data_IF_751699190991
#
_entry.id   IF_751699190991
#
_cell.length_a   1.000
_cell.length_b   1.000
_cell.length_c   1.000
_cell.angle_alpha   90.00
_cell.angle_beta   90.00
_cell.angle_gamma   90.00
#
_symmetry.space_group_name_H-M   'P 1'
#
loop_
_entity.id
_entity.type
_entity.pdbx_description
1 polymer ?
#
# COMPACT_ATOMS: atom_id res chain seq x y z
N UNK A 1 -27.84 -4.87 -9.41
CA UNK A 1 -27.73 -6.49 -8.48
C UNK A 1 -26.30 -6.47 -7.99
N UNK A 2 -25.60 -6.89 -9.20
CA UNK A 2 -24.22 -7.29 -8.86
C UNK A 2 -23.37 -6.59 -8.33
N UNK A 3 -23.12 -5.01 -8.28
CA UNK A 3 -22.42 -3.99 -7.42
C UNK A 3 -23.21 -4.46 -5.74
N UNK A 4 -23.90 -4.39 -5.51
CA UNK A 4 -24.87 -4.69 -3.96
C UNK A 4 -24.91 -6.16 -3.58
N UNK A 5 -24.09 -6.78 -4.43
CA UNK A 5 -24.16 -8.12 -3.74
C UNK A 5 -22.50 -8.16 -3.71
N UNK A 6 -21.89 -7.51 -4.20
CA UNK A 6 -20.65 -7.18 -3.98
C UNK A 6 -20.01 -5.96 -2.94
N UNK A 7 -21.05 -5.20 -2.59
CA UNK A 7 -20.95 -4.26 -1.72
C UNK A 7 -21.45 -5.44 -0.09
N UNK A 8 -22.26 -6.13 -0.18
CA UNK A 8 -22.90 -6.92 0.94
C UNK A 8 -22.01 -7.77 1.08
N UNK A 9 -20.84 -7.79 0.67
CA UNK A 9 -19.36 -9.20 1.43
C UNK A 9 -18.82 -8.63 1.95
N UNK A 10 -18.31 -7.22 1.73
CA UNK A 10 -17.48 -5.85 3.00
C UNK A 10 -18.25 -6.02 4.28
N UNK A 11 -18.60 -6.59 4.74
CA UNK A 11 -18.39 -6.38 6.42
C UNK A 11 -17.75 -5.76 7.49
N UNK A 12 -16.71 -5.30 6.99
CA UNK A 12 -15.73 -4.70 7.98
C UNK A 12 -15.59 -4.68 9.23
N UNK A 13 -15.88 -6.55 9.62
CA UNK A 13 -15.77 -6.84 10.82
C UNK A 13 -14.64 -7.81 10.93
N UNK A 14 -13.86 -8.19 10.25
CA UNK A 14 -12.31 -8.52 10.27
C UNK A 14 -11.72 -7.43 11.70
N UNK A 15 -11.06 -7.62 12.59
CA UNK A 15 -10.66 -7.21 13.42
C UNK A 15 -9.06 -7.62 12.50
N UNK A 16 -8.12 -6.96 13.08
CA UNK A 16 -6.51 -7.34 12.55
C UNK A 16 -6.30 -8.53 13.00
N UNK A 17 -7.27 -9.47 13.85
CA UNK A 17 -6.85 -11.04 14.12
C UNK A 17 -6.79 -11.66 12.62
N UNK A 18 -4.99 -12.61 12.73
CA UNK A 18 -4.37 -13.70 12.87
C UNK A 18 -3.20 -13.70 11.67
N UNK A 19 -2.74 -12.41 11.08
CA UNK A 19 -1.65 -12.64 10.42
C UNK A 19 -0.53 -11.73 11.23
N UNK A 20 0.52 -12.31 11.02
CA UNK A 20 1.62 -11.04 11.81
C UNK A 20 2.13 -10.20 11.12
N UNK A 21 2.02 -10.31 9.42
CA UNK A 21 1.95 -9.25 8.44
C UNK A 21 1.22 -9.13 7.45
N UNK A 22 -0.31 -8.26 7.53
CA UNK A 22 -0.99 -8.17 7.10
C UNK A 22 -1.17 -7.91 5.44
N UNK A 23 0.00 -6.91 5.80
CA UNK A 23 0.13 -5.87 4.91
C UNK A 23 1.43 -6.79 3.34
N UNK A 24 2.12 -7.26 3.96
CA UNK A 24 3.00 -7.87 3.35
C UNK A 24 2.26 -9.66 2.24
N UNK A 25 1.29 -9.76 3.18
CA UNK A 25 0.66 -10.77 2.50
C UNK A 25 -0.57 -10.47 1.06
N UNK A 26 -0.79 -9.70 1.74
CA UNK A 26 -1.40 -8.67 0.90
C UNK A 26 -1.09 -8.58 -0.07
N UNK A 27 0.14 -7.96 -0.07
CA UNK A 27 0.91 -7.51 -1.20
C UNK A 27 1.21 -8.36 -2.36
N UNK A 28 1.78 -9.51 -1.49
CA UNK A 28 2.46 -11.06 -2.30
C UNK A 28 1.00 -11.67 -2.63
N UNK A 29 0.11 -11.66 -2.46
CA UNK A 29 -1.60 -12.08 -3.25
C UNK A 29 -1.61 -11.49 -4.54
N UNK A 30 -1.61 -10.02 -4.44
CA UNK A 30 -2.00 -9.19 -5.36
C UNK A 30 -0.63 -9.47 -6.29
N UNK A 31 0.92 -9.53 -6.26
CA UNK A 31 1.63 -9.22 -7.24
C UNK A 31 1.52 -10.99 -7.46
N UNK A 32 1.02 -11.77 -6.99
CA UNK A 32 1.01 -13.24 -7.43
C UNK A 32 -0.10 -13.20 -8.69
N UNK A 33 -1.16 -12.86 -8.47
CA UNK A 33 -2.63 -12.14 -9.00
C UNK A 33 -2.14 -11.55 -10.45
N UNK A 34 -1.20 -10.96 -10.35
CA UNK A 34 -0.65 -9.62 -11.80
C UNK A 34 0.43 -10.47 -12.00
N UNK A 35 1.29 -11.01 -11.84
CA UNK A 35 2.07 -12.10 -12.47
C UNK A 35 1.31 -12.54 -13.51
N UNK A 36 0.23 -13.65 -12.63
CA UNK A 36 -0.51 -14.51 -13.56
C UNK A 36 -1.37 -13.98 -14.70
N UNK A 37 -1.91 -12.92 -14.80
CA UNK A 37 -2.47 -11.97 -15.47
C UNK A 37 -1.17 -11.83 -16.58
N UNK A 38 -0.23 -11.07 -16.67
CA UNK A 38 1.04 -10.68 -17.47
C UNK A 38 1.47 -11.82 -18.06
N UNK A 39 1.36 -13.04 -17.40
CA UNK A 39 1.58 -14.27 -18.08
C UNK A 39 0.75 -14.58 -19.28
N UNK A 40 -0.71 -14.42 -19.10
CA UNK A 40 -1.84 -14.54 -19.92
C UNK A 40 -1.70 -13.74 -20.79
N UNK A 41 -1.36 -12.01 -21.14
CA UNK A 41 -1.53 -11.41 -21.59
C UNK A 41 -0.04 -11.32 -22.21
N UNK A 42 0.85 -11.90 -21.97
CA UNK A 42 2.17 -12.26 -22.96
C UNK A 42 1.87 -12.09 -24.86
N UNK A 43 1.92 -11.14 -25.80
CA UNK A 43 1.68 -12.14 -27.08
C UNK A 43 2.69 -12.86 -27.34
N UNK A 44 2.37 -13.64 -28.51
CA UNK A 44 3.41 -14.38 -29.05
C UNK A 44 4.85 -13.70 -29.36
N UNK A 45 4.84 -12.16 -29.51
CA UNK A 45 6.20 -11.61 -29.59
C UNK A 45 6.83 -11.65 -28.55
N UNK A 46 6.61 -12.04 -27.52
CA UNK A 46 7.21 -11.83 -26.09
C UNK A 46 6.98 -10.79 -25.21
N UNK A 47 6.53 -9.62 -26.14
CA UNK A 47 5.86 -8.72 -25.66
C UNK A 47 4.72 -8.68 -24.41
N UNK A 48 5.33 -7.74 -23.28
CA UNK A 48 3.66 -7.61 -22.14
C UNK A 48 3.21 -6.48 -22.48
N UNK A 49 2.28 -5.94 -22.90
CA UNK A 49 1.57 -5.12 -22.72
C UNK A 49 1.08 -4.20 -22.24
N UNK A 50 1.15 -4.91 -20.72
CA UNK A 50 -0.02 -4.33 -19.80
C UNK A 50 0.83 -3.67 -18.74
N UNK A 51 0.60 -2.12 -18.38
CA UNK A 51 1.19 -1.80 -17.57
C UNK A 51 0.17 -1.23 -16.09
N UNK A 52 0.78 -1.75 -15.28
CA UNK A 52 0.06 -2.09 -14.02
C UNK A 52 0.18 -1.49 -12.41
N UNK A 53 -1.20 -0.81 -12.42
CA UNK A 53 -1.52 0.39 -11.21
C UNK A 53 -1.75 -0.30 -9.72
N UNK A 54 -1.24 -0.34 -8.93
CA UNK A 54 -1.93 -0.93 -7.57
C UNK A 54 -2.52 0.55 -6.93
N UNK A 55 -3.65 0.30 -6.81
CA UNK A 55 -4.04 1.89 -5.81
C UNK A 55 -4.42 1.24 -4.28
N UNK A 56 -3.82 1.78 -3.14
CA UNK A 56 -4.13 1.26 -1.91
C UNK A 56 -5.05 2.37 -1.31
N UNK A 57 -6.59 2.11 -0.96
CA UNK A 57 -6.76 2.89 -0.11
C UNK A 57 -6.88 2.95 1.56
N UNK A 58 -6.79 3.45 2.23
CA UNK A 58 -7.03 2.84 3.72
C UNK A 58 -6.16 3.80 4.97
N UNK A 59 -6.63 4.10 6.07
CA UNK A 59 -6.16 5.18 6.85
C UNK A 59 -4.84 5.07 7.18
N UNK A 60 -3.76 3.86 6.61
CA UNK A 60 -2.37 3.39 6.60
C UNK A 60 -1.95 3.20 8.39
N UNK A 61 -2.36 2.55 9.13
CA UNK A 61 -2.34 2.29 10.66
C UNK A 61 -1.86 0.98 10.17
N UNK A 62 -0.81 0.40 10.46
CA UNK A 62 -0.35 -0.90 10.46
C UNK A 62 0.18 -1.49 11.71
N UNK A 63 -0.73 -1.89 12.27
CA UNK A 63 -0.70 -2.70 13.49
C UNK A 63 -0.29 -3.96 13.88
N UNK A 64 0.98 -3.98 12.93
CA UNK A 64 1.35 -5.62 12.73
C UNK A 64 2.29 -5.34 14.09
N UNK A 65 1.71 -6.63 14.93
CA UNK A 65 2.46 -7.01 16.49
C UNK A 65 3.80 -6.63 16.67
N UNK A 66 4.16 -5.20 17.21
CA UNK A 66 5.66 -4.78 17.65
C UNK A 66 6.42 -5.40 18.36
N UNK A 67 5.62 -6.89 18.96
CA UNK A 67 5.95 -8.16 20.08
C UNK A 67 6.80 -8.43 19.70
N UNK A 68 6.95 -9.36 18.15
CA UNK A 68 7.88 -10.49 17.91
C UNK A 68 9.33 -10.38 17.20
N UNK A 69 8.67 -9.12 16.02
CA UNK A 69 9.54 -8.74 15.04
C UNK A 69 11.06 -7.89 15.22
N UNK A 70 10.73 -6.99 16.65
CA UNK A 70 11.99 -6.30 17.15
C UNK A 70 13.01 -6.72 17.77
N UNK A 71 12.85 -8.34 17.61
CA UNK A 71 14.64 -9.37 17.89
C UNK A 71 15.32 -9.59 16.82
N UNK A 72 14.75 -9.46 15.34
CA UNK A 72 15.72 -10.14 14.35
C UNK A 72 15.24 -8.99 12.90
N UNK A 73 16.29 -8.30 12.92
CA UNK A 73 16.32 -7.20 11.71
C UNK A 73 16.02 -7.52 10.00
N UNK A 74 15.81 -8.76 9.73
CA UNK A 74 15.30 -9.41 8.49
C UNK A 74 14.36 -9.70 8.34
N UNK A 75 13.36 -9.59 9.86
CA UNK A 75 11.84 -9.41 9.84
C UNK A 75 11.12 -8.42 9.61
N UNK A 76 11.84 -7.49 9.44
CA UNK A 76 10.74 -5.75 9.10
C UNK A 76 10.24 -6.04 8.20
N UNK A 77 8.72 -5.70 8.31
CA UNK A 77 7.47 -5.80 7.16
C UNK A 77 8.32 -4.48 6.05
N UNK A 78 8.22 -3.22 6.72
CA UNK A 78 8.80 -2.58 5.95
C UNK A 78 9.75 -2.49 5.14
N UNK A 79 10.94 -3.12 5.40
CA UNK A 79 11.77 -3.87 4.30
C UNK A 79 11.23 -4.65 3.02
N UNK A 80 10.09 -5.85 3.65
CA UNK A 80 9.63 -6.88 2.51
C UNK A 80 8.91 -6.04 1.41
N UNK A 81 7.83 -4.62 2.86
CA UNK A 81 7.01 -4.30 1.70
C UNK A 81 7.84 -3.74 0.31
N UNK A 82 9.27 -2.93 0.95
CA UNK A 82 9.81 -1.89 -0.07
C UNK A 82 10.33 -3.06 -1.21
N UNK A 83 10.71 -4.23 -0.41
CA UNK A 83 11.57 -5.72 -1.72
C UNK A 83 10.38 -5.62 -2.51
N UNK A 84 8.86 -6.03 -2.10
CA UNK A 84 8.11 -6.25 -2.98
C UNK A 84 7.67 -5.19 -3.87
N UNK A 85 7.48 -3.72 -3.85
CA UNK A 85 7.55 -2.24 -4.29
C UNK A 85 8.63 -2.16 -5.22
N UNK A 86 9.72 -3.40 -5.29
CA UNK A 86 10.82 -2.96 -6.47
C UNK A 86 10.57 -3.66 -7.52
N UNK A 87 9.34 -4.26 -7.87
CA UNK A 87 8.98 -5.64 -8.89
C UNK A 87 8.08 -3.74 -9.76
N UNK A 88 8.49 -3.96 -11.27
CA UNK A 88 8.26 -2.99 -12.21
C UNK A 88 6.28 -2.70 -12.28
N UNK A 89 5.65 -2.05 -11.18
CA UNK A 89 4.68 -2.37 -10.90
C UNK A 89 4.31 -1.06 -9.87
N UNK A 90 3.68 0.11 -10.19
CA UNK A 90 3.48 1.24 -9.12
C UNK A 90 2.80 0.81 -8.24
N UNK A 91 2.46 1.29 -6.67
CA UNK A 91 2.20 1.41 -5.78
C UNK A 91 1.63 2.73 -5.91
N UNK A 92 0.83 2.83 -5.17
CA UNK A 92 0.19 4.34 -4.43
C UNK A 92 -0.49 4.57 -3.84
N UNK A 93 -0.35 4.90 -2.66
CA UNK A 93 -1.59 4.77 -1.20
C UNK A 93 -2.15 5.80 -1.13
N UNK A 94 -3.46 5.78 -0.90
CA UNK A 94 -4.68 7.15 -0.65
C UNK A 94 -4.75 7.17 1.09
N UNK A 95 -3.85 7.85 1.94
CA UNK A 95 -4.23 7.76 3.49
C UNK A 95 -5.42 8.88 3.34
N UNK A 96 -6.32 7.92 4.44
CA UNK A 96 -7.61 8.40 4.66
C UNK A 96 -7.57 8.97 5.69
N UNK A 97 -7.12 10.36 6.08
CA UNK A 97 -6.79 11.02 7.43
C UNK A 97 -7.83 10.88 8.12
N UNK A 98 -8.40 10.92 9.04
CA UNK A 98 -9.39 12.02 10.14
C UNK A 98 -8.89 12.71 10.89
N UNK A 99 -10.17 13.63 11.27
CA UNK A 99 -9.42 14.98 11.73
C UNK A 99 -9.23 14.89 12.92
N UNK A 100 -9.75 13.89 13.87
CA UNK A 100 -10.02 13.56 15.19
C UNK A 100 -8.38 12.98 15.41
N UNK A 101 -8.07 12.06 14.60
CA UNK A 101 -6.62 11.54 14.99
C UNK A 101 -5.93 11.16 14.03
N UNK A 102 -4.87 12.06 13.23
CA UNK A 102 -3.91 12.22 12.19
C UNK A 102 -3.05 11.19 12.30
N UNK A 103 -2.88 11.24 11.05
CA UNK A 103 -1.68 9.94 10.68
C UNK A 103 -0.52 10.97 10.76
N UNK A 104 -0.52 12.08 10.47
CA UNK A 104 0.61 13.26 10.85
C UNK A 104 1.06 13.47 11.92
N UNK A 105 0.09 13.33 13.33
CA UNK A 105 0.52 13.30 14.66
C UNK A 105 0.90 12.38 15.37
N UNK A 106 0.48 11.19 14.37
CA UNK A 106 0.80 9.66 15.14
C UNK A 106 2.38 9.57 15.53
N UNK A 107 2.84 9.44 16.60
CA UNK A 107 4.28 9.10 16.54
C UNK A 107 4.42 7.43 17.23
N UNK A 108 5.76 7.32 16.61
CA UNK A 108 6.32 6.18 17.11
C UNK A 108 7.96 5.87 17.46
N UNK A 109 7.91 4.95 18.26
CA UNK A 109 9.42 4.88 18.66
C UNK A 109 10.16 3.88 17.84
N UNK A 110 10.82 4.70 17.22
CA UNK A 110 11.91 3.90 16.40
C UNK A 110 13.28 3.77 17.14
N UNK A 111 13.83 2.24 17.25
CA UNK A 111 15.06 2.10 17.57
C UNK A 111 15.67 0.51 18.06
N UNK A 112 16.59 0.20 18.38
CA UNK A 112 17.47 -0.83 18.59
C UNK A 112 17.62 -0.96 19.98
N UNK A 113 17.67 -2.25 20.40
CA UNK A 113 18.22 -2.28 21.89
C UNK A 113 17.63 -0.97 22.75
N UNK A 114 18.52 -0.62 23.43
CA UNK A 114 17.81 0.43 24.23
C UNK A 114 18.21 2.14 23.90
N UNK A 115 18.19 2.09 22.51
CA UNK A 115 18.31 3.38 22.05
C UNK A 115 17.00 3.60 21.39
N UNK A 116 15.70 3.85 21.95
CA UNK A 116 14.71 4.41 21.50
C UNK A 116 14.51 6.14 21.01
N UNK A 117 14.42 6.40 19.68
CA UNK A 117 13.97 8.18 19.47
C UNK A 117 12.39 7.66 18.98
N UNK A 118 11.88 9.17 19.91
CA UNK A 118 10.53 9.24 19.38
C UNK A 118 10.42 10.14 17.96
N UNK A 119 9.81 9.93 16.72
CA UNK A 119 9.51 10.34 15.56
C UNK A 119 8.15 9.91 15.30
N UNK A 120 7.69 10.84 14.00
CA UNK A 120 6.46 10.66 13.42
C UNK A 120 6.52 9.55 12.57
N UNK A 121 5.29 8.83 12.87
CA UNK A 121 4.82 7.59 12.16
C UNK A 121 5.20 7.69 10.52
N UNK A 122 4.70 9.11 9.67
CA UNK A 122 4.79 9.02 8.39
C UNK A 122 6.10 8.93 7.98
N UNK A 123 7.48 9.12 8.83
CA UNK A 123 8.76 9.76 8.18
C UNK A 123 9.25 7.99 8.13
N UNK A 124 8.59 6.87 8.52
CA UNK A 124 8.85 6.19 8.41
C UNK A 124 7.60 5.10 7.59
N UNK A 125 6.80 5.66 6.94
CA UNK A 125 5.73 5.03 6.09
C UNK A 125 6.19 4.66 5.18
N UNK A 126 5.67 3.13 4.60
CA UNK A 126 6.59 1.72 3.85
C UNK A 126 6.12 1.96 2.92
N UNK A 127 5.78 3.00 1.66
CA UNK A 127 5.14 3.78 0.68
C UNK A 127 5.79 4.47 0.60
N UNK A 128 6.76 4.72 -0.51
CA UNK A 128 7.13 6.01 -1.06
C UNK A 128 5.80 7.03 -2.02
N UNK A 129 5.18 6.45 -2.72
CA UNK A 129 4.06 6.89 -3.00
C UNK A 129 2.99 7.42 -2.23
N UNK A 130 2.77 8.13 -1.54
CA UNK A 130 1.27 8.59 -0.90
C UNK A 130 0.98 10.06 -1.25
N UNK A 131 -0.62 9.85 -0.65
CA UNK A 131 -1.40 11.33 -0.74
C UNK A 131 -2.39 11.24 0.50
N UNK A 132 -2.32 12.20 1.54
CA UNK A 132 -3.23 12.40 2.81
C UNK A 132 -4.53 13.09 2.55
N UNK A 133 -5.13 11.95 2.38
CA UNK A 133 -6.79 12.91 2.22
C UNK A 133 -6.86 13.18 3.30
N UNK A 134 -7.03 14.62 3.81
CA UNK A 134 -8.43 14.98 5.06
C UNK A 134 -9.63 15.11 4.58
N UNK A 135 -10.16 15.34 3.64
CA UNK A 135 -11.22 15.87 3.18
C UNK A 135 -12.12 15.18 2.44
N UNK A 136 -12.69 13.55 2.76
CA UNK A 136 -13.82 12.48 1.51
C UNK A 136 -13.84 13.36 0.31
N UNK A 137 -14.55 14.50 0.72
CA UNK A 137 -15.03 15.34 -0.04
C UNK A 137 -14.20 15.60 -1.72
N UNK A 138 -13.02 15.49 -1.20
CA UNK A 138 -11.64 15.73 -2.33
C UNK A 138 -11.66 14.10 -3.03
N UNK A 139 -12.16 13.24 -2.70
CA UNK A 139 -11.67 11.84 -3.11
C UNK A 139 -11.58 11.96 -4.20
N UNK A 140 -12.66 12.12 -4.83
CA UNK A 140 -12.98 12.10 -6.64
C UNK A 140 -12.22 12.81 -7.27
N UNK A 141 -11.79 13.75 -6.94
CA UNK A 141 -10.92 14.91 -7.56
C UNK A 141 -9.28 14.53 -7.67
N UNK A 142 -9.04 14.03 -5.90
CA UNK A 142 -7.89 13.47 -5.75
C UNK A 142 -7.52 12.23 -6.90
N UNK A 143 -8.37 11.30 -6.71
CA UNK A 143 -8.04 10.02 -7.15
C UNK A 143 -7.79 10.80 -9.50
N UNK A 144 -8.90 11.20 -9.66
CA UNK A 144 -8.39 11.87 -10.92
C UNK A 144 -7.31 12.79 -10.82
N UNK A 145 -6.66 13.21 -10.48
CA UNK A 145 -5.62 14.14 -10.24
C UNK A 145 -4.17 12.43 -10.18
N UNK A 146 -4.55 11.71 -9.62
CA UNK A 146 -3.53 10.97 -9.18
C UNK A 146 -3.26 9.80 -10.41
N UNK A 147 -4.80 9.61 -11.13
CA UNK A 147 -4.66 9.15 -12.39
C UNK A 147 -3.86 9.57 -13.42
N UNK A 148 -4.73 10.80 -13.65
CA UNK A 148 -4.08 11.79 -14.53
C UNK A 148 -1.94 11.73 -14.63
N UNK A 149 -1.42 11.97 -13.41
CA UNK A 149 -0.06 11.55 -13.15
C UNK A 149 0.39 10.41 -13.42
N UNK A 150 -0.28 9.18 -12.68
CA UNK A 150 0.03 7.98 -13.67
C UNK A 150 0.43 7.46 -15.09
N UNK A 151 -0.92 8.64 -15.56
CA UNK A 151 -0.73 8.34 -17.21
C UNK A 151 0.17 9.00 -17.66
N UNK A 152 0.86 9.97 -17.27
CA UNK A 152 1.55 11.22 -17.55
C UNK A 152 2.77 9.97 -17.49
N UNK A 153 3.28 9.86 -16.51
CA UNK A 153 4.66 8.95 -16.13
C UNK A 153 5.09 7.91 -16.84
N UNK A 154 3.59 7.19 -17.45
CA UNK A 154 3.37 5.94 -18.11
C UNK A 154 4.03 6.31 -19.59
N UNK A 155 3.56 7.42 -20.29
CA UNK A 155 3.99 8.11 -21.54
C UNK A 155 5.75 8.54 -21.60
N UNK A 156 6.27 9.15 -20.31
CA UNK A 156 7.33 9.44 -20.62
C UNK A 156 8.73 8.33 -20.11
N UNK A 157 7.85 6.99 -19.79
CA UNK A 157 8.56 5.93 -19.50
C UNK A 157 8.83 5.14 -20.88
N UNK A 158 8.34 5.70 -22.13
CA UNK A 158 7.97 4.88 -23.28
C UNK A 158 9.21 5.44 -24.64
N UNK A 159 9.63 6.60 -23.90
CA UNK A 159 10.65 7.00 -24.99
C UNK A 159 12.07 6.99 -23.78
#
# INVERSE_FOLDING_TARGET
MYLDRMMSSFTFKQENTIADEPMVDLLKYVNNMLDAAVMQARSPSGCNPLEQLVLIMADGRFNEKVTILRLNPRFCPKRRVRDILSIKRMVAFLLLDSPNESIMDLQEFTGKGTEFKLSRYIESFPFPYYVVLKNIEALPRTLADLLRQWFELMQYSRD
#
